data_IF_036312387740
#
_entry.id   IF_036312387740
#
_cell.length_a   1.000
_cell.length_b   1.000
_cell.length_c   1.000
_cell.angle_alpha   90.00
_cell.angle_beta   90.00
_cell.angle_gamma   90.00
#
_symmetry.space_group_name_H-M   'P 1'
#
loop_
_entity.id
_entity.type
_entity.pdbx_description
1 polymer ?
#
# COMPACT_ATOMS: atom_id res chain seq x y z
N UNK A 1 -3.96 -11.40 0.51
CA UNK A 1 -2.60 -12.17 0.66
C UNK A 1 -1.74 -11.35 1.66
N UNK A 2 -2.05 -10.18 1.14
CA UNK A 2 -0.68 -9.24 2.24
C UNK A 2 -1.16 -9.46 3.86
N UNK A 3 -2.41 -9.86 3.90
CA UNK A 3 -2.94 -10.09 5.89
C UNK A 3 -2.35 -11.21 5.86
N UNK A 4 -2.30 -12.15 4.98
CA UNK A 4 -1.60 -13.73 5.20
C UNK A 4 -0.30 -13.48 5.81
N UNK A 5 0.37 -12.91 4.71
CA UNK A 5 1.78 -12.27 5.15
C UNK A 5 2.83 -12.00 6.18
N UNK A 6 1.62 -10.90 6.55
CA UNK A 6 1.43 -10.16 7.64
C UNK A 6 1.50 -10.93 8.67
N UNK A 7 0.45 -12.13 9.32
CA UNK A 7 0.05 -12.90 10.11
C UNK A 7 1.29 -14.02 9.87
N UNK A 8 1.58 -14.27 9.13
CA UNK A 8 3.12 -15.58 8.99
C UNK A 8 4.44 -14.38 9.22
N UNK A 9 4.57 -13.06 8.96
CA UNK A 9 5.96 -12.52 9.60
C UNK A 9 5.70 -12.27 11.16
N UNK A 10 4.74 -12.02 11.97
CA UNK A 10 4.29 -11.98 13.71
C UNK A 10 4.55 -13.05 14.04
N UNK A 11 4.18 -14.31 13.84
CA UNK A 11 4.37 -15.61 14.30
C UNK A 11 5.49 -15.74 14.06
N UNK A 12 6.65 -15.82 12.80
CA UNK A 12 7.99 -15.74 13.22
C UNK A 12 8.97 -15.01 13.96
N UNK A 13 8.16 -13.31 13.66
CA UNK A 13 8.84 -12.74 15.44
C UNK A 13 8.69 -13.15 16.24
N UNK A 14 7.39 -13.31 16.96
CA UNK A 14 7.03 -14.14 18.47
C UNK A 14 7.72 -15.23 18.59
N UNK A 15 7.85 -16.39 17.45
CA UNK A 15 8.67 -17.15 17.63
C UNK A 15 9.99 -17.29 18.01
N UNK A 16 11.05 -16.09 17.06
CA UNK A 16 12.20 -15.73 17.12
C UNK A 16 12.73 -15.01 18.83
N UNK A 17 11.52 -14.28 19.02
CA UNK A 17 10.93 -13.41 20.88
C UNK A 17 11.34 -14.67 21.69
N UNK A 18 10.33 -15.24 21.74
CA UNK A 18 10.37 -16.48 22.72
C UNK A 18 11.20 -17.04 22.83
N UNK A 19 11.97 -17.66 21.52
CA UNK A 19 12.99 -18.67 21.65
C UNK A 19 14.22 -18.27 22.05
N UNK A 20 14.84 -18.42 23.40
CA UNK A 20 16.21 -18.02 24.18
C UNK A 20 17.10 -18.63 23.04
N UNK A 21 17.36 -19.76 22.67
CA UNK A 21 18.08 -20.23 21.71
C UNK A 21 17.98 -19.12 20.63
N UNK A 22 16.91 -19.15 19.68
CA UNK A 22 17.43 -18.46 18.49
C UNK A 22 18.44 -16.75 18.82
N UNK A 23 17.56 -16.58 20.16
CA UNK A 23 18.14 -14.91 20.44
C UNK A 23 19.58 -14.81 20.84
N UNK A 24 19.99 -16.12 21.20
CA UNK A 24 21.25 -16.11 22.02
C UNK A 24 21.89 -16.44 20.42
N UNK A 25 22.05 -17.58 19.37
CA UNK A 25 22.37 -17.37 18.21
C UNK A 25 22.44 -16.01 17.64
N UNK A 26 21.24 -15.35 17.43
CA UNK A 26 21.68 -14.24 17.16
C UNK A 26 22.37 -12.82 17.65
N UNK A 27 22.66 -13.18 18.59
CA UNK A 27 23.47 -12.14 19.35
C UNK A 27 25.03 -12.60 19.43
N UNK A 28 25.11 -14.18 18.96
CA UNK A 28 26.72 -14.80 18.36
C UNK A 28 26.85 -14.35 16.99
N UNK A 29 25.95 -13.69 16.32
CA UNK A 29 26.32 -13.65 15.17
C UNK A 29 25.64 -14.75 14.10
N UNK A 30 25.54 -15.69 14.60
CA UNK A 30 24.74 -16.96 13.94
C UNK A 30 23.39 -17.23 13.19
N UNK A 31 22.89 -15.66 12.62
CA UNK A 31 22.02 -15.54 12.21
C UNK A 31 21.13 -16.92 10.86
N UNK A 32 22.13 -17.31 10.09
CA UNK A 32 21.73 -18.13 9.39
C UNK A 32 21.60 -19.57 9.33
N UNK A 33 22.26 -19.98 10.48
CA UNK A 33 21.18 -21.02 10.91
C UNK A 33 19.66 -21.18 11.67
N UNK A 34 19.50 -19.65 12.51
CA UNK A 34 18.18 -19.39 12.59
C UNK A 34 17.34 -19.21 11.38
N UNK A 35 18.06 -18.96 10.10
CA UNK A 35 16.85 -18.10 9.36
C UNK A 35 16.72 -19.21 8.30
N UNK A 36 17.64 -20.38 8.79
CA UNK A 36 17.60 -21.69 7.86
C UNK A 36 16.33 -22.62 8.47
N UNK A 37 16.14 -22.71 10.00
CA UNK A 37 15.36 -23.26 11.11
C UNK A 37 14.05 -22.61 10.52
N UNK A 38 13.69 -21.54 10.23
CA UNK A 38 12.82 -20.68 9.96
C UNK A 38 12.25 -21.03 8.88
N UNK A 39 12.51 -21.14 7.80
CA UNK A 39 12.34 -21.76 6.42
C UNK A 39 12.09 -23.27 6.62
N UNK A 40 12.73 -24.05 7.47
CA UNK A 40 12.31 -25.22 7.27
C UNK A 40 11.21 -25.50 7.79
N UNK A 41 10.55 -24.20 8.40
CA UNK A 41 8.98 -24.64 9.42
C UNK A 41 8.16 -24.26 8.28
N UNK A 42 8.79 -23.58 7.30
CA UNK A 42 7.44 -23.36 5.99
C UNK A 42 8.24 -24.49 5.18
N UNK A 43 7.87 -25.64 5.28
CA UNK A 43 8.27 -26.56 4.32
C UNK A 43 9.88 -26.83 3.76
N UNK A 44 10.70 -26.24 4.16
CA UNK A 44 12.13 -26.02 3.29
C UNK A 44 12.49 -25.96 1.67
N UNK A 45 11.34 -25.89 1.16
CA UNK A 45 11.49 -26.03 -0.19
C UNK A 45 11.12 -24.74 -0.69
N UNK A 46 10.24 -23.91 -0.07
CA UNK A 46 9.64 -22.25 -0.39
C UNK A 46 10.81 -21.83 -1.06
N UNK A 47 10.51 -21.34 -2.55
CA UNK A 47 11.93 -19.79 -2.81
C UNK A 47 11.26 -19.25 -3.41
N UNK A 48 9.66 -18.99 -3.14
CA UNK A 48 9.31 -17.33 -3.32
C UNK A 48 7.92 -17.46 -3.05
N UNK A 49 7.11 -16.43 -2.96
CA UNK A 49 5.51 -16.01 -2.63
C UNK A 49 5.52 -14.88 -3.36
N UNK A 50 4.23 -15.14 -4.55
CA UNK A 50 3.68 -13.99 -5.17
C UNK A 50 2.58 -13.65 -4.11
N UNK A 51 2.62 -12.39 -4.05
CA UNK A 51 1.25 -11.77 -3.35
C UNK A 51 1.08 -10.30 -4.44
N UNK A 52 -0.30 -10.03 -4.49
CA UNK A 52 -0.91 -9.29 -5.25
C UNK A 52 -2.81 -8.65 -4.72
N UNK A 53 -3.12 -7.72 -5.10
CA UNK A 53 -4.26 -6.84 -4.71
C UNK A 53 -4.32 -6.02 -3.66
N UNK A 54 -2.93 -6.27 -2.96
CA UNK A 54 -2.81 -4.88 -2.33
C UNK A 54 -1.11 -4.77 -1.79
N UNK A 55 -0.86 -3.73 -1.94
CA UNK A 55 0.51 -3.22 -1.48
C UNK A 55 0.96 -4.38 -0.58
N UNK A 56 2.14 -5.09 -0.31
CA UNK A 56 2.83 -5.59 0.70
C UNK A 56 4.00 -4.90 1.57
N UNK A 57 3.43 -4.83 3.13
CA UNK A 57 4.23 -4.13 3.82
C UNK A 57 5.99 -4.46 3.30
N UNK A 58 6.98 -3.64 3.26
CA UNK A 58 8.57 -3.11 2.87
C UNK A 58 8.66 -4.37 4.00
N UNK A 59 8.38 -4.32 5.37
CA UNK A 59 9.32 -4.78 6.37
C UNK A 59 8.95 -6.47 6.40
N UNK A 60 7.75 -6.80 5.75
CA UNK A 60 7.23 -8.27 5.58
C UNK A 60 8.09 -8.74 4.61
N UNK A 61 8.21 -8.20 3.45
CA UNK A 61 8.79 -8.57 2.35
C UNK A 61 10.07 -8.83 2.67
N UNK A 62 10.74 -7.63 3.26
CA UNK A 62 12.68 -8.10 3.61
C UNK A 62 13.01 -8.59 4.51
N UNK A 63 11.56 -9.23 5.55
CA UNK A 63 12.21 -9.77 6.53
C UNK A 63 12.23 -11.66 6.02
N UNK A 64 11.21 -12.12 4.88
CA UNK A 64 11.35 -13.08 4.41
C UNK A 64 12.38 -13.13 3.39
N UNK A 65 13.13 -11.98 2.72
CA UNK A 65 13.94 -12.09 1.99
C UNK A 65 15.38 -12.75 2.94
N UNK A 66 15.37 -11.89 3.94
CA UNK A 66 16.13 -12.29 4.90
C UNK A 66 16.20 -14.12 5.16
N UNK A 67 15.68 -14.52 5.33
CA UNK A 67 15.41 -16.09 5.17
C UNK A 67 15.39 -16.79 3.64
N UNK A 68 16.07 -16.14 2.84
CA UNK A 68 15.61 -16.45 1.45
C UNK A 68 14.89 -17.37 0.28
N UNK A 69 13.69 -16.35 1.16
CA UNK A 69 12.34 -16.85 0.63
C UNK A 69 11.81 -15.16 -0.08
N UNK A 70 11.76 -15.20 -1.48
CA UNK A 70 11.33 -13.90 -2.37
C UNK A 70 10.08 -13.81 -1.91
N UNK A 71 9.66 -12.56 -1.81
CA UNK A 71 8.02 -11.82 -2.48
C UNK A 71 8.50 -11.27 -3.63
N UNK A 72 7.39 -12.05 -4.19
CA UNK A 72 7.06 -11.12 -5.68
C UNK A 72 5.78 -10.23 -5.41
N UNK A 73 5.92 -8.93 -6.07
CA UNK A 73 4.56 -8.23 -5.75
C UNK A 73 4.17 -8.63 -7.13
N UNK A 74 2.76 -8.86 -7.73
CA UNK A 74 2.17 -9.14 -9.05
C UNK A 74 0.95 -7.86 -8.55
N UNK A 75 0.70 -7.48 -10.13
CA UNK A 75 -0.44 -6.65 -10.29
C UNK A 75 -1.43 -6.88 -11.44
N UNK A 76 -2.68 -6.11 -11.00
CA UNK A 76 -3.77 -6.53 -11.51
C UNK A 76 -4.96 -6.42 -11.06
N UNK A 77 -6.01 -6.55 -11.75
CA UNK A 77 -7.55 -6.20 -11.43
C UNK A 77 -8.41 -7.66 -12.32
N UNK A 78 -9.59 -7.32 -12.28
CA UNK A 78 -10.63 -8.28 -12.22
C UNK A 78 -11.24 -7.72 -13.96
N UNK A 79 -10.86 -6.36 -14.61
CA UNK A 79 -10.64 -6.20 -15.85
C UNK A 79 -9.92 -6.84 -16.68
N UNK A 80 -9.01 -7.31 -16.34
CA UNK A 80 -7.18 -7.72 -16.89
C UNK A 80 -7.21 -9.37 -16.41
N UNK A 81 -8.59 -9.82 -15.81
CA UNK A 81 -8.57 -11.39 -15.81
C UNK A 81 -7.27 -12.41 -15.49
N UNK A 82 -7.01 -11.96 -14.27
CA UNK A 82 -6.89 -10.92 -13.80
C UNK A 82 -5.22 -9.92 -13.44
N UNK A 83 -4.30 -11.12 -14.02
CA UNK A 83 -2.76 -10.67 -13.64
C UNK A 83 -2.49 -9.50 -15.23
N UNK A 84 -1.55 -8.68 -14.84
CA UNK A 84 -1.28 -7.74 -15.74
C UNK A 84 0.52 -7.91 -15.77
N UNK A 85 0.70 -7.57 -14.70
CA UNK A 85 2.31 -7.74 -14.28
C UNK A 85 3.06 -8.60 -13.07
N UNK A 86 4.17 -9.17 -13.06
CA UNK A 86 4.50 -9.65 -11.90
C UNK A 86 6.16 -9.51 -11.93
N UNK A 87 6.49 -9.02 -10.78
CA UNK A 87 8.06 -9.12 -10.63
C UNK A 87 8.80 -9.88 -10.55
N UNK A 88 9.83 -10.12 -11.61
CA UNK A 88 10.68 -11.08 -12.00
C UNK A 88 11.18 -11.47 -10.84
N UNK A 89 11.59 -13.00 -10.70
CA UNK A 89 12.60 -13.51 -9.58
C UNK A 89 13.90 -12.68 -9.67
N UNK A 90 14.29 -12.03 -10.45
CA UNK A 90 15.91 -11.61 -10.65
C UNK A 90 15.93 -10.33 -10.22
N UNK A 91 14.76 -9.59 -10.06
CA UNK A 91 14.31 -8.35 -9.45
C UNK A 91 14.34 -8.07 -8.10
N UNK A 92 15.55 -7.11 -7.73
CA UNK A 92 16.00 -7.37 -6.08
C UNK A 92 15.03 -6.20 -5.62
N UNK A 93 14.61 -5.21 -6.52
CA UNK A 93 13.96 -3.95 -5.83
C UNK A 93 13.03 -4.32 -5.25
N UNK A 94 12.59 -3.66 -4.02
CA UNK A 94 11.09 -3.87 -3.25
C UNK A 94 9.90 -2.86 -4.07
N UNK A 95 9.04 -2.83 -3.93
CA UNK A 95 7.80 -1.99 -4.26
C UNK A 95 7.32 -1.55 -5.43
N UNK A 96 8.16 -2.42 -6.79
CA UNK A 96 7.59 -2.70 -7.95
C UNK A 96 6.76 -3.48 -8.30
N UNK A 97 5.42 -3.82 -9.27
CA UNK A 97 4.82 -4.73 -9.86
C UNK A 97 5.64 -5.79 -10.87
N UNK A 98 6.69 -5.54 -10.94
CA UNK A 98 7.37 -6.09 -12.08
C UNK A 98 7.39 -5.33 -13.70
N UNK A 99 7.49 -6.30 -14.62
CA UNK A 99 7.22 -6.34 -16.27
C UNK A 99 5.63 -6.71 -16.49
N UNK A 100 5.24 -5.88 -17.42
CA UNK A 100 3.75 -6.68 -18.27
C UNK A 100 4.32 -8.55 -18.36
N UNK A 101 3.34 -9.34 -18.03
CA UNK A 101 3.52 -10.27 -18.68
C UNK A 101 3.53 -10.83 -20.45
N UNK A 102 3.95 -11.76 -20.57
CA UNK A 102 4.12 -12.35 -22.06
C UNK A 102 2.69 -11.60 -22.91
N UNK A 103 2.88 -11.01 -24.00
CA UNK A 103 1.79 -10.36 -24.71
C UNK A 103 0.70 -9.22 -24.66
N UNK A 104 1.22 -8.27 -23.46
CA UNK A 104 0.17 -7.65 -22.76
C UNK A 104 1.18 -6.40 -23.17
N UNK A 105 0.83 -5.27 -23.82
CA UNK A 105 1.06 -3.67 -23.86
C UNK A 105 0.75 -3.37 -22.12
N UNK A 106 1.42 -2.28 -21.85
CA UNK A 106 1.19 -1.14 -20.56
C UNK A 106 1.91 0.28 -21.71
N UNK A 107 0.97 1.50 -21.18
CA UNK A 107 1.44 2.34 -20.94
C UNK A 107 1.38 3.12 -20.03
N UNK A 108 1.64 4.57 -20.07
CA UNK A 108 1.33 5.57 -19.50
C UNK A 108 1.04 6.67 -19.88
N UNK A 109 -0.42 6.92 -19.73
CA UNK A 109 -1.15 7.93 -20.26
C UNK A 109 -0.60 9.23 -19.59
N UNK A 110 -0.71 10.19 -19.80
CA UNK A 110 -1.04 11.90 -19.24
C UNK A 110 0.26 12.04 -18.30
N UNK A 111 1.19 11.93 -18.51
CA UNK A 111 2.81 11.94 -17.50
C UNK A 111 2.53 13.21 -17.11
N UNK A 112 3.16 13.13 -16.01
CA UNK A 112 3.34 14.53 -15.41
C UNK A 112 4.64 14.80 -15.29
N UNK A 113 5.64 15.56 -14.88
CA UNK A 113 6.77 16.10 -14.73
C UNK A 113 7.90 15.33 -14.11
N UNK A 114 7.51 14.47 -13.76
CA UNK A 114 7.93 13.35 -12.30
C UNK A 114 7.75 12.00 -13.34
N UNK A 115 7.31 11.82 -15.08
CA UNK A 115 6.92 10.92 -15.28
C UNK A 115 6.17 9.71 -14.57
N UNK A 116 5.10 10.32 -14.09
CA UNK A 116 3.90 9.65 -13.27
C UNK A 116 2.43 9.70 -14.11
N UNK A 117 1.88 8.78 -14.52
CA UNK A 117 0.95 9.06 -15.42
C UNK A 117 0.10 7.88 -15.48
N UNK A 118 -1.24 7.69 -15.74
CA UNK A 118 -2.61 6.97 -15.58
C UNK A 118 -2.01 5.42 -16.44
N UNK A 119 -2.01 4.41 -15.56
CA UNK A 119 -1.62 3.09 -16.08
C UNK A 119 -2.61 2.48 -16.78
N UNK A 120 -2.36 2.06 -18.30
CA UNK A 120 -3.04 1.65 -19.50
C UNK A 120 -2.84 0.10 -19.74
N UNK A 121 -3.75 -0.73 -20.31
CA UNK A 121 -3.55 -1.45 -20.54
C UNK A 121 -4.03 -2.02 -21.81
N UNK A 122 -3.25 -2.65 -22.71
CA UNK A 122 -3.96 -3.63 -24.13
C UNK A 122 -3.34 -4.88 -23.98
N UNK A 123 -4.36 -5.97 -24.58
CA UNK A 123 -3.96 -7.28 -24.88
C UNK A 123 -5.28 -8.17 -24.38
N UNK A 124 -4.85 -9.42 -24.84
CA UNK A 124 -6.16 -10.91 -24.66
C UNK A 124 -6.76 -10.59 -23.29
N UNK A 125 -6.48 -10.65 -22.25
CA UNK A 125 -6.63 -11.06 -21.15
C UNK A 125 -7.48 -9.11 -20.93
N UNK A 126 -7.93 -8.47 -21.40
CA UNK A 126 -8.76 -6.96 -21.10
C UNK A 126 -9.92 -7.72 -21.31
N UNK A 127 -10.80 -7.25 -20.26
CA UNK A 127 -12.32 -7.62 -20.64
C UNK A 127 -12.79 -6.77 -21.65
N UNK A 128 -14.42 -7.23 -22.17
CA UNK A 128 -14.88 -6.89 -23.63
C UNK A 128 -16.05 -5.37 -23.22
N UNK A 129 -15.98 -5.50 -21.73
CA UNK A 129 -16.64 -4.70 -20.97
C UNK A 129 -17.46 -4.80 -19.78
N UNK A 130 -18.28 -3.42 -19.52
CA UNK A 130 -19.20 -3.88 -17.71
C UNK A 130 -19.99 -4.72 -18.14
N UNK A 131 -20.99 -5.54 -18.00
CA UNK A 131 -22.23 -6.60 -18.22
C UNK A 131 -23.51 -5.41 -18.30
N UNK A 132 -24.22 -4.97 -18.95
CA UNK A 132 -25.67 -4.05 -18.77
C UNK A 132 -25.02 -3.26 -18.47
N UNK A 133 -24.03 -2.37 -18.56
CA UNK A 133 -23.33 -0.87 -18.48
C UNK A 133 -22.51 -0.33 -19.04
N UNK A 134 -23.21 0.24 -20.69
CA UNK A 134 -22.49 0.28 -22.37
C UNK A 134 -21.51 1.92 -21.77
N UNK A 135 -22.05 2.76 -20.74
CA UNK A 135 -21.38 3.60 -20.41
C UNK A 135 -20.39 4.06 -19.72
N UNK A 136 -20.30 2.98 -18.70
CA UNK A 136 -19.07 2.70 -18.07
C UNK A 136 -17.98 2.42 -18.73
N UNK A 137 -18.24 0.89 -19.35
CA UNK A 137 -17.53 0.54 -20.85
C UNK A 137 -17.49 1.17 -21.59
N UNK A 138 -17.87 2.45 -22.46
CA UNK A 138 -17.27 3.09 -22.91
C UNK A 138 -15.73 4.23 -22.58
N UNK A 139 -16.68 4.63 -21.02
CA UNK A 139 -15.65 5.23 -20.29
C UNK A 139 -14.37 4.78 -19.62
N UNK A 140 -14.59 3.48 -19.64
CA UNK A 140 -13.44 2.13 -19.60
C UNK A 140 -11.78 2.38 -20.20
N UNK A 141 -12.42 2.58 -21.49
CA UNK A 141 -11.52 2.35 -22.79
C UNK A 141 -10.98 3.95 -23.23
N UNK A 142 -9.83 3.99 -24.20
CA UNK A 142 -9.44 5.08 -24.97
C UNK A 142 -8.77 4.25 -25.68
N UNK A 143 -9.53 4.96 -27.41
CA UNK A 143 -8.97 4.34 -28.35
C UNK A 143 -7.66 5.41 -28.37
N UNK A 144 -6.71 4.84 -29.41
CA UNK A 144 -5.57 5.16 -29.66
C UNK A 144 -5.62 5.37 -31.35
N UNK A 145 -6.54 5.65 -32.26
CA UNK A 145 -6.76 5.67 -32.90
C UNK A 145 -6.11 5.31 -33.87
N UNK A 146 -5.70 4.12 -34.04
CA UNK A 146 -5.27 2.77 -35.08
C UNK A 146 -6.11 1.57 -34.88
N UNK A 147 -7.33 2.11 -34.04
CA UNK A 147 -8.14 0.76 -33.92
C UNK A 147 -7.74 -0.50 -32.90
N UNK A 148 -6.81 0.37 -32.11
CA UNK A 148 -6.32 -0.37 -30.41
C UNK A 148 -7.09 0.23 -29.25
N UNK A 149 -7.84 -0.53 -28.71
CA UNK A 149 -8.59 -0.03 -27.12
C UNK A 149 -7.49 -0.28 -26.14
N UNK A 150 -7.35 0.73 -25.32
CA UNK A 150 -6.48 0.63 -24.23
C UNK A 150 -7.73 0.93 -22.76
N UNK A 151 -7.47 -0.30 -22.33
CA UNK A 151 -7.97 -0.02 -20.82
C UNK A 151 -7.48 0.78 -19.75
N UNK A 152 -8.53 1.74 -19.38
CA UNK A 152 -8.02 2.68 -17.91
C UNK A 152 -8.17 2.15 -16.85
N UNK A 153 -6.59 2.20 -16.11
CA UNK A 153 -6.81 1.21 -14.74
C UNK A 153 -7.18 2.30 -13.80
N UNK A 154 -7.13 3.27 -13.83
CA UNK A 154 -7.72 4.31 -12.49
C UNK A 154 -6.40 4.21 -11.97
N UNK A 155 -5.50 3.88 -11.95
CA UNK A 155 -3.74 3.61 -11.06
C UNK A 155 -2.83 4.54 -12.03
N UNK A 156 -2.27 5.12 -11.06
CA UNK A 156 -0.97 6.07 -11.47
C UNK A 156 0.38 5.25 -11.03
N UNK A 157 0.82 5.91 -12.28
CA UNK A 157 2.01 4.80 -11.90
C UNK A 157 3.37 5.38 -12.76
N UNK A 158 4.86 5.10 -12.20
CA UNK A 158 6.25 5.44 -12.86
C UNK A 158 6.34 3.67 -13.79
N UNK A 159 7.41 4.42 -14.34
CA UNK A 159 8.18 3.29 -15.20
C UNK A 159 9.34 3.66 -15.05
N UNK A 160 10.77 2.44 -14.86
CA UNK A 160 12.05 3.21 -14.90
C UNK A 160 12.69 2.50 -16.41
N UNK A 161 13.17 2.99 -16.36
CA UNK A 161 14.23 2.61 -18.08
C UNK A 161 14.42 0.97 -18.19
N UNK A 162 14.26 0.28 -17.26
CA UNK A 162 14.18 -1.32 -17.01
C UNK A 162 12.64 -1.63 -17.73
N UNK A 163 11.56 -0.77 -17.48
CA UNK A 163 10.67 -0.92 -18.14
C UNK A 163 10.08 -1.42 -16.58
N UNK A 164 10.36 -1.27 -15.54
CA UNK A 164 9.49 -1.95 -14.51
C UNK A 164 8.82 -1.06 -13.49
N UNK A 165 7.30 -1.03 -13.48
CA UNK A 165 6.59 0.05 -13.11
C UNK A 165 6.20 -0.28 -11.64
N UNK A 166 6.07 0.94 -11.08
CA UNK A 166 5.60 1.24 -9.76
C UNK A 166 4.40 2.38 -9.80
N UNK A 167 3.43 1.23 -8.78
CA UNK A 167 2.24 1.96 -9.01
C UNK A 167 2.49 3.08 -7.72
N UNK A 168 2.07 4.16 -7.55
CA UNK A 168 2.20 5.54 -7.34
C UNK A 168 0.46 5.85 -6.27
N UNK A 169 -0.23 5.22 -6.93
CA UNK A 169 -1.91 5.56 -6.08
C UNK A 169 -2.85 5.43 -7.26
N UNK A 170 -4.01 5.48 -6.93
CA UNK A 170 -5.80 5.75 -7.70
C UNK A 170 -5.76 7.32 -7.95
N UNK A 171 -6.25 7.28 -9.60
CA UNK A 171 -6.53 8.51 -9.78
C UNK A 171 -7.51 9.37 -9.17
N UNK A 172 -8.46 8.53 -9.28
CA UNK A 172 -9.29 9.08 -8.27
C UNK A 172 -9.57 9.69 -6.34
N UNK A 173 -8.19 9.32 -6.53
CA UNK A 173 -7.94 10.00 -4.71
C UNK A 173 -6.78 10.49 -4.62
N UNK A 174 -6.24 10.79 -5.86
CA UNK A 174 -5.29 11.93 -5.91
C UNK A 174 -5.64 13.45 -5.30
N UNK A 175 -4.30 13.67 -4.36
CA UNK A 175 -4.68 14.97 -3.91
C UNK A 175 -4.36 16.38 -4.77
N UNK A 176 -4.57 17.06 -5.06
CA UNK A 176 -4.02 18.51 -5.56
C UNK A 176 -4.21 19.51 -4.88
N UNK A 177 -2.80 19.99 -4.21
CA UNK A 177 -2.94 21.17 -3.20
C UNK A 177 -3.10 22.10 -4.21
N UNK A 178 -3.65 23.70 -3.23
CA UNK A 178 -3.32 24.92 -4.31
C UNK A 178 -2.59 25.87 -5.27
N UNK A 179 -0.90 24.66 -5.28
CA UNK A 179 0.37 24.87 -5.78
C UNK A 179 -0.07 24.24 -6.88
N UNK A 180 -0.51 23.27 -7.08
CA UNK A 180 -1.03 22.43 -8.33
C UNK A 180 -0.02 20.84 -8.15
N UNK A 181 0.34 20.34 -6.89
CA UNK A 181 0.97 19.55 -6.81
C UNK A 181 0.25 18.41 -6.09
N UNK A 182 0.91 17.14 -7.27
CA UNK A 182 0.45 16.14 -6.82
C UNK A 182 0.68 15.17 -5.53
N UNK A 183 -0.75 15.31 -4.76
CA UNK A 183 -0.23 14.12 -2.94
C UNK A 183 -0.45 12.50 -3.62
N UNK A 184 0.25 11.61 -3.62
CA UNK A 184 -0.60 10.66 -3.67
C UNK A 184 -0.77 9.90 -2.41
N UNK A 185 -1.94 10.11 -1.93
CA UNK A 185 -2.61 9.41 -0.49
C UNK A 185 -1.51 8.40 0.41
N UNK A 186 -1.38 7.16 -0.55
CA UNK A 186 -1.15 6.07 -0.58
C UNK A 186 0.71 5.68 0.24
N UNK A 187 0.94 7.18 -0.40
CA UNK A 187 2.70 7.33 -0.15
C UNK A 187 2.43 8.24 1.67
N UNK A 188 1.91 8.74 1.84
CA UNK A 188 1.20 9.43 3.32
C UNK A 188 0.99 8.32 4.21
N UNK A 189 -0.39 7.50 3.65
CA UNK A 189 -0.27 6.21 4.35
C UNK A 189 0.44 5.35 4.83
N UNK A 190 1.21 4.88 3.50
CA UNK A 190 2.62 4.29 4.10
C UNK A 190 3.56 4.76 5.30
N UNK A 191 3.89 6.20 5.36
CA UNK A 191 4.88 6.59 6.34
C UNK A 191 3.70 6.41 8.08
N UNK A 192 2.33 7.04 8.04
CA UNK A 192 2.08 6.80 9.11
C UNK A 192 2.21 5.57 9.82
N UNK A 193 1.33 4.42 8.66
CA UNK A 193 1.71 3.27 9.18
C UNK A 193 2.73 2.88 9.77
N UNK A 194 4.04 3.23 9.98
CA UNK A 194 5.26 3.04 10.34
C UNK A 194 5.35 2.72 12.00
N UNK A 195 4.23 3.67 12.12
CA UNK A 195 3.98 4.09 13.49
C UNK A 195 3.26 2.87 14.48
N UNK A 196 3.50 2.09 15.56
CA UNK A 196 3.04 1.35 15.96
C UNK A 196 1.52 1.37 16.57
N UNK A 197 1.77 2.92 17.23
CA UNK A 197 0.64 3.62 17.69
C UNK A 197 -0.72 3.46 17.17
N UNK A 198 -0.13 3.52 15.50
CA UNK A 198 -1.62 3.75 14.69
C UNK A 198 -1.54 2.32 14.46
N UNK A 199 -3.25 1.60 14.10
CA UNK A 199 -3.12 0.38 13.73
C UNK A 199 -3.49 0.24 12.12
N UNK A 200 -4.72 1.62 11.88
CA UNK A 200 -5.07 1.66 10.47
C UNK A 200 -4.81 3.43 10.62
N UNK A 201 -5.01 3.58 8.90
CA UNK A 201 -4.99 5.29 8.32
C UNK A 201 -5.54 4.81 6.83
N UNK A 202 -6.00 6.01 6.90
CA UNK A 202 -6.42 6.41 5.43
C UNK A 202 -6.29 7.83 5.62
N UNK A 203 -5.80 8.38 4.24
CA UNK A 203 -5.41 9.79 4.23
C UNK A 203 -6.49 10.19 2.62
N UNK A 204 -7.03 11.34 3.26
CA UNK A 204 -7.93 12.48 2.44
C UNK A 204 -7.98 13.79 1.66
N UNK A 205 -7.71 14.23 0.99
CA UNK A 205 -7.78 15.44 0.59
C UNK A 205 -9.20 16.20 1.14
N UNK A 206 -8.96 17.48 2.02
CA UNK A 206 -9.89 18.27 2.16
C UNK A 206 -9.88 19.57 2.08
N UNK A 207 -11.08 19.82 1.94
CA UNK A 207 -11.22 21.83 1.69
C UNK A 207 -11.24 22.36 3.26
N UNK A 208 -10.82 23.85 3.23
CA UNK A 208 -10.91 24.76 4.18
C UNK A 208 -11.59 26.26 4.09
N UNK A 209 -12.38 26.86 4.52
CA UNK A 209 -12.52 28.11 3.90
C UNK A 209 -12.37 28.77 2.46
N UNK A 210 -12.80 27.90 1.89
CA UNK A 210 -12.76 28.33 0.20
C UNK A 210 -11.33 28.68 -0.51
N UNK A 211 -10.75 27.51 0.23
CA UNK A 211 -9.58 27.86 -0.56
C UNK A 211 -9.33 27.26 -1.66
N UNK A 212 -8.71 27.46 -3.06
CA UNK A 212 -8.92 26.90 -4.03
C UNK A 212 -7.68 25.19 -3.93
N UNK A 213 -8.25 23.99 -3.25
CA UNK A 213 -7.04 23.53 -3.59
C UNK A 213 -7.30 22.45 -2.27
N UNK A 214 -6.62 21.29 -2.35
CA UNK A 214 -6.94 20.27 -1.25
C UNK A 214 -5.86 20.34 -0.09
N UNK A 215 -6.52 20.63 0.99
CA UNK A 215 -4.82 20.09 2.51
C UNK A 215 -4.69 18.74 2.55
N UNK A 216 -3.48 18.11 3.22
CA UNK A 216 -3.78 16.55 3.46
C UNK A 216 -4.33 16.43 4.81
N UNK A 217 -5.35 15.56 4.69
CA UNK A 217 -5.73 15.08 6.22
C UNK A 217 -5.63 13.72 6.46
N UNK A 218 -5.79 12.87 7.72
CA UNK A 218 -5.77 11.54 8.13
C UNK A 218 -7.16 11.29 9.29
N UNK A 219 -7.33 10.51 8.50
CA UNK A 219 -8.70 9.14 9.84
C UNK A 219 -7.36 8.12 10.10
N UNK A 220 -7.61 8.10 11.14
CA UNK A 220 -6.63 7.14 12.24
C UNK A 220 -7.33 6.34 13.14
N UNK A 221 -6.98 4.97 13.24
CA UNK A 221 -7.67 4.23 14.17
C UNK A 221 -6.01 3.55 15.46
N UNK A 222 -6.58 4.17 16.63
CA UNK A 222 -5.38 3.52 17.60
C UNK A 222 -5.18 2.14 17.73
N UNK A 223 -4.08 1.66 17.53
CA UNK A 223 -3.57 0.25 17.99
C UNK A 223 -3.75 0.02 19.33
N UNK A 224 -4.68 -0.35 20.05
CA UNK A 224 -5.00 -1.36 21.27
C UNK A 224 -4.07 -1.76 22.03
N UNK A 225 -3.15 -2.82 21.09
CA UNK A 225 -2.23 -3.88 21.31
C UNK A 225 -0.76 -3.07 21.72
N UNK A 226 -0.21 -1.81 21.54
CA UNK A 226 0.36 -0.84 21.48
C UNK A 226 0.27 -0.37 22.45
N UNK A 227 -0.71 0.31 22.84
CA UNK A 227 -1.42 0.75 24.00
C UNK A 227 -1.16 -0.09 25.57
N UNK A 228 -1.87 -1.11 25.30
CA UNK A 228 -1.49 -2.34 26.42
C UNK A 228 -0.62 -2.59 26.79
N UNK A 229 0.71 -2.66 25.55
CA UNK A 229 1.86 -3.10 26.13
C UNK A 229 2.73 -1.97 27.09
N UNK A 230 2.18 -0.30 26.09
CA UNK A 230 3.23 0.58 26.68
C UNK A 230 2.86 1.00 27.91
N UNK A 231 1.04 1.20 28.15
CA UNK A 231 0.37 1.09 29.79
C UNK A 231 0.52 0.25 30.63
N UNK A 232 1.39 -0.90 30.70
CA UNK A 232 1.26 -1.96 31.74
C UNK A 232 -0.03 -3.14 31.75
N UNK A 233 -0.06 -3.21 30.28
CA UNK A 233 -1.02 -4.18 30.24
C UNK A 233 -2.89 -3.75 30.12
N UNK A 234 -2.98 -2.36 30.66
CA UNK A 234 -4.49 -1.44 30.77
C UNK A 234 -4.49 -0.46 29.35
N UNK A 235 -5.13 -0.46 28.88
CA UNK A 235 -5.72 0.55 28.55
C UNK A 235 -5.68 2.40 28.84
N UNK A 236 -5.02 3.39 28.64
CA UNK A 236 -5.29 4.62 29.35
C UNK A 236 -6.43 5.24 28.39
N UNK A 237 -7.26 6.45 29.31
CA UNK A 237 -8.21 7.12 28.63
C UNK A 237 -8.33 7.02 27.43
N UNK A 238 -9.71 6.99 26.81
CA UNK A 238 -9.61 7.64 25.24
C UNK A 238 -9.09 8.91 24.86
N UNK A 239 -9.05 9.74 25.32
CA UNK A 239 -8.60 10.94 25.45
C UNK A 239 -7.19 11.08 24.94
N UNK A 240 -6.34 10.67 26.17
CA UNK A 240 -4.71 9.99 26.26
C UNK A 240 -4.16 9.35 24.94
N UNK A 241 -5.44 8.20 24.28
CA UNK A 241 -4.85 7.06 23.28
C UNK A 241 -5.02 8.38 22.01
N UNK A 242 -5.80 9.22 21.39
CA UNK A 242 -6.48 10.30 20.74
C UNK A 242 -5.21 10.96 20.10
N UNK A 243 -4.61 11.92 22.00
CA UNK A 243 -3.68 12.91 21.69
C UNK A 243 -2.34 12.21 21.29
N UNK A 244 -2.49 10.78 22.09
CA UNK A 244 -0.67 10.30 21.75
C UNK A 244 -0.74 9.30 20.17
N UNK A 245 -1.99 9.19 20.00
CA UNK A 245 -1.86 8.97 18.24
C UNK A 245 -2.02 9.73 17.31
N UNK A 246 -2.43 11.02 17.59
CA UNK A 246 -2.17 12.71 16.56
C UNK A 246 -0.43 12.68 16.71
N UNK A 247 -0.34 12.46 17.73
CA UNK A 247 0.82 13.62 18.35
C UNK A 247 1.77 12.83 17.44
N UNK A 248 2.21 11.12 17.24
CA UNK A 248 2.61 10.07 16.91
C UNK A 248 2.81 10.33 15.36
N UNK A 249 1.23 10.23 14.44
CA UNK A 249 1.31 10.49 13.31
C UNK A 249 1.58 11.26 12.57
N UNK A 250 1.44 12.82 13.45
CA UNK A 250 2.11 13.62 12.86
C UNK A 250 3.67 13.66 12.79
N UNK A 251 4.13 13.31 13.82
CA UNK A 251 5.87 13.34 13.87
C UNK A 251 6.18 12.31 12.86
N UNK A 252 5.44 11.20 12.54
CA UNK A 252 5.79 10.36 11.39
C UNK A 252 5.72 11.18 10.03
N UNK A 253 4.70 12.24 9.59
CA UNK A 253 4.66 12.58 8.62
C UNK A 253 5.63 13.51 8.63
N UNK A 254 5.94 14.66 9.86
CA UNK A 254 7.41 15.25 9.54
C UNK A 254 8.40 14.43 8.47
N UNK A 255 8.85 13.75 8.55
CA UNK A 255 9.77 13.49 7.61
C UNK A 255 9.34 13.66 6.11
N UNK A 256 8.20 13.76 5.93
CA UNK A 256 7.89 13.94 4.41
C UNK A 256 7.92 15.63 3.92
N UNK A 257 7.94 15.46 2.96
CA UNK A 257 7.90 17.03 2.57
C UNK A 257 6.86 17.54 3.02
N UNK A 258 6.71 19.17 3.08
CA UNK A 258 5.90 20.15 3.64
C UNK A 258 4.82 19.96 3.52
N UNK A 259 4.69 19.48 2.12
CA UNK A 259 3.62 20.61 1.32
C UNK A 259 2.68 18.48 1.03
N UNK A 260 3.19 17.37 1.44
CA UNK A 260 2.83 16.21 1.97
C UNK A 260 2.62 16.12 3.49
N UNK A 261 2.41 16.66 4.36
CA UNK A 261 2.23 16.64 5.32
C UNK A 261 0.62 16.54 5.98
N UNK A 262 -0.03 15.93 7.15
CA UNK A 262 -0.82 16.00 7.26
C UNK A 262 -1.10 17.21 8.30
N UNK A 263 -2.08 17.84 7.69
CA UNK A 263 -2.50 18.56 8.23
C UNK A 263 -3.33 18.89 9.70
N UNK A 264 -4.54 18.36 9.21
CA UNK A 264 -5.65 17.63 10.13
C UNK A 264 -5.73 15.79 10.02
N UNK A 265 -6.00 15.47 11.32
CA UNK A 265 -5.70 14.02 11.84
C UNK A 265 -7.08 13.91 12.76
N UNK A 266 -8.22 13.13 12.48
CA UNK A 266 -9.21 12.72 13.28
C UNK A 266 -8.67 11.02 13.77
N UNK A 267 -9.18 10.90 14.99
CA UNK A 267 -8.80 9.59 15.59
C UNK A 267 -10.71 8.89 15.46
N UNK A 268 -10.79 7.83 14.79
CA UNK A 268 -11.95 7.27 14.91
C UNK A 268 -11.84 6.00 15.93
N UNK A 269 -13.47 6.29 16.41
CA UNK A 269 -13.63 5.53 17.61
C UNK A 269 -13.74 3.91 17.37
N UNK A 270 -14.12 3.70 15.91
CA UNK A 270 -14.16 2.07 15.77
C UNK A 270 -13.05 2.07 14.53
N UNK A 271 -12.79 0.69 14.28
CA UNK A 271 -12.01 -0.16 13.36
C UNK A 271 -12.35 0.61 12.19
N UNK A 272 -11.68 1.07 11.02
CA UNK A 272 -11.98 1.99 9.99
C UNK A 272 -12.62 0.75 9.09
N UNK A 273 -13.49 1.63 8.43
CA UNK A 273 -14.53 -0.03 7.43
C UNK A 273 -13.88 -0.12 6.08
N UNK A 274 -13.44 -1.44 5.67
CA UNK A 274 -12.79 -2.26 5.14
C UNK A 274 -13.84 -2.81 4.09
N UNK A 275 -13.41 -2.53 3.21
CA UNK A 275 -13.66 -4.17 1.81
C UNK A 275 -13.41 -5.66 2.22
N UNK A 276 -13.77 -6.55 1.23
CA UNK A 276 -13.73 -7.95 1.14
C UNK A 276 -12.63 -8.50 1.28
N UNK A 277 -11.72 -7.76 0.69
CA UNK A 277 -10.26 -8.13 0.44
C UNK A 277 -9.25 -7.36 1.24
N UNK A 278 -9.84 -6.41 2.46
CA UNK A 278 -9.06 -5.70 3.62
C UNK A 278 -8.49 -4.50 3.99
N UNK A 279 -9.00 -4.41 2.29
CA UNK A 279 -8.37 -2.59 2.20
C UNK A 279 -9.37 -1.38 2.72
N UNK A 280 -8.99 -0.55 3.88
CA UNK A 280 -9.55 0.40 3.93
C UNK A 280 -10.45 1.36 2.98
N UNK A 281 -12.02 1.55 2.81
CA UNK A 281 -12.53 2.37 2.22
C UNK A 281 -12.50 3.66 2.57
N UNK A 282 -11.47 4.37 1.37
CA UNK A 282 -11.27 5.58 1.72
C UNK A 282 -12.82 6.65 1.03
N UNK A 283 -13.78 5.92 0.06
CA UNK A 283 -14.97 6.68 0.52
C UNK A 283 -16.18 6.52 1.50
N UNK A 284 -15.78 5.91 2.13
CA UNK A 284 -16.32 6.14 3.75
C UNK A 284 -15.85 7.49 4.29
N UNK A 285 -15.19 7.89 4.14
CA UNK A 285 -14.53 9.08 5.25
C UNK A 285 -14.18 10.22 4.16
N UNK A 286 -14.85 10.41 2.90
CA UNK A 286 -14.88 12.04 1.74
C UNK A 286 -15.27 12.28 2.96
N UNK A 287 -14.87 13.74 2.94
CA UNK A 287 -15.88 14.61 3.45
C UNK A 287 -16.00 14.71 5.27
N UNK A 288 -15.28 14.16 5.51
CA UNK A 288 -15.03 13.98 7.27
C UNK A 288 -14.62 14.97 8.00
N UNK A 289 -13.51 15.61 6.97
CA UNK A 289 -12.85 16.67 7.44
C UNK A 289 -12.65 17.98 7.25
N UNK A 290 -13.80 17.73 6.18
CA UNK A 290 -14.02 19.35 5.65
C UNK A 290 -15.06 20.31 6.68
N UNK A 291 -14.77 20.87 6.92
CA UNK A 291 -15.25 22.51 7.65
C UNK A 291 -17.10 22.69 7.23
N UNK A 292 -18.19 21.97 8.46
CA UNK A 292 -19.25 22.27 8.04
C UNK A 292 -19.80 23.74 8.22
#
# INVERSE_FOLDING_TARGET
>A
MPLLAEKLHEKIEDGLRKSKFAQFMMKVGLRGPVMHMVKLKLGGKLRFIITGGAPCPRHVMESFNRIHVRFLEGYGLTECSPVVSVCPPEVKEIGTIGLPIKGIEVRLADQNEQGVGELQVKGPIVMQGYFHNPDASADAFEDDGKGGLWLKTGDLASMDAKGLITIRGRKKALIVNREGKNIYPEEVEIMIAKEPAVQDVVVIGYTQGGDPGEMVGAVIYPSEDWFKREYGGKLPPWEEMEKVAIKRAQEKCAELADYKRVRKVVVAKEPLVRTSIGKVKRVAYKGTLDEQ
#
